data_IF_460822757615
#
_entry.id   IF_460822757615
#
_cell.length_a   1.000
_cell.length_b   1.000
_cell.length_c   1.000
_cell.angle_alpha   90.00
_cell.angle_beta   90.00
_cell.angle_gamma   90.00
#
_symmetry.space_group_name_H-M   'P 1'
#
loop_
_entity.id
_entity.type
_entity.pdbx_description
1 polymer ?
#
# COMPACT_ATOMS: atom_id res chain seq x y z
N UNK A 1 -0.07 -9.24 -2.88
CA UNK A 1 1.08 -8.08 -2.78
C UNK A 1 0.77 -6.65 -2.16
N UNK A 2 -0.33 -6.15 -2.16
CA UNK A 2 -0.56 -4.96 -0.99
C UNK A 2 0.03 -5.00 0.46
N UNK A 3 -0.16 -6.16 1.29
CA UNK A 3 0.26 -6.40 2.10
C UNK A 3 1.88 -6.60 1.74
N UNK A 4 2.74 -6.50 0.77
CA UNK A 4 4.23 -6.18 0.86
C UNK A 4 5.13 -4.86 0.54
N UNK A 5 4.00 -3.53 0.21
CA UNK A 5 4.51 -2.24 0.27
C UNK A 5 4.43 -1.63 1.64
N UNK A 6 3.58 -2.59 2.72
CA UNK A 6 3.63 -1.63 3.70
C UNK A 6 3.30 -2.59 4.85
N UNK A 7 3.68 -2.35 6.28
CA UNK A 7 3.32 -3.04 7.32
C UNK A 7 2.12 -2.38 7.82
N UNK A 8 1.40 -3.40 8.64
CA UNK A 8 0.59 -3.19 9.78
C UNK A 8 1.62 -2.18 10.93
N UNK A 9 1.14 -0.99 11.01
CA UNK A 9 1.76 -0.04 12.28
C UNK A 9 1.76 -0.65 13.77
N UNK A 10 0.77 -1.56 13.74
CA UNK A 10 0.68 -1.78 15.34
C UNK A 10 2.21 -2.27 16.15
N UNK A 11 2.83 -3.08 15.52
CA UNK A 11 3.87 -3.71 15.65
C UNK A 11 4.95 -3.75 14.92
N UNK A 12 6.35 -3.85 15.20
CA UNK A 12 7.61 -3.75 14.72
C UNK A 12 8.37 -4.06 15.32
N UNK A 13 9.20 -5.26 15.68
CA UNK A 13 9.98 -6.06 16.00
C UNK A 13 11.21 -5.12 15.53
N UNK A 14 11.95 -4.64 16.45
CA UNK A 14 13.48 -4.13 16.22
C UNK A 14 14.57 -5.29 16.58
N UNK A 15 15.39 -5.73 15.40
CA UNK A 15 16.34 -6.55 15.58
C UNK A 15 16.20 -7.82 16.05
N UNK A 16 14.89 -8.58 15.93
CA UNK A 16 14.58 -9.62 15.96
C UNK A 16 14.69 -10.14 17.40
N UNK A 17 14.55 -8.80 18.90
CA UNK A 17 14.43 -9.39 20.04
C UNK A 17 12.98 -9.06 20.43
N UNK A 18 12.34 -10.01 20.93
CA UNK A 18 11.04 -9.43 22.23
C UNK A 18 10.96 -8.60 22.34
N UNK A 19 12.30 -7.67 22.91
CA UNK A 19 12.59 -6.72 24.22
C UNK A 19 12.18 -5.31 22.93
N UNK A 20 12.82 -5.00 22.23
CA UNK A 20 12.44 -4.29 21.03
C UNK A 20 11.40 -4.29 20.12
N UNK A 21 10.23 -4.53 20.62
CA UNK A 21 9.07 -3.98 19.90
C UNK A 21 8.23 -3.29 19.85
N UNK A 22 8.26 -2.24 18.93
CA UNK A 22 7.52 -1.05 18.68
C UNK A 22 5.88 -1.06 18.21
N UNK A 23 5.39 -0.86 18.98
CA UNK A 23 3.69 -0.25 18.96
C UNK A 23 3.25 0.97 18.36
N UNK A 24 2.45 0.78 17.45
CA UNK A 24 1.96 2.55 16.82
C UNK A 24 0.55 2.72 16.72
N UNK A 25 -0.11 1.65 18.03
CA UNK A 25 -2.04 2.21 18.00
C UNK A 25 -1.57 3.63 18.76
N UNK A 26 -3.43 4.12 18.95
CA UNK A 26 -3.20 4.95 19.06
C UNK A 26 -3.45 5.29 20.90
N UNK A 27 -2.78 5.84 21.48
CA UNK A 27 -2.59 6.22 22.99
C UNK A 27 -1.19 5.49 23.07
N UNK A 28 -0.15 4.72 22.65
CA UNK A 28 1.17 4.20 22.66
C UNK A 28 2.04 4.69 22.62
N UNK A 29 2.74 5.52 23.56
CA UNK A 29 4.10 6.08 23.31
C UNK A 29 5.12 5.34 23.10
N UNK A 30 6.00 5.85 21.72
CA UNK A 30 6.73 5.03 21.02
C UNK A 30 7.85 6.43 20.86
N UNK A 31 9.01 6.08 20.58
CA UNK A 31 10.33 7.11 20.43
C UNK A 31 9.87 7.66 18.80
N UNK A 32 9.25 6.68 17.99
CA UNK A 32 9.19 7.15 16.72
C UNK A 32 8.01 6.38 15.64
N UNK A 33 6.31 7.15 16.77
CA UNK A 33 5.71 6.31 15.55
C UNK A 33 5.33 6.92 14.04
N UNK A 34 5.10 5.42 13.65
CA UNK A 34 4.18 6.21 12.42
C UNK A 34 3.24 7.14 12.45
N UNK A 35 3.31 8.28 11.62
CA UNK A 35 2.03 8.83 11.62
C UNK A 35 1.00 8.27 10.71
N UNK A 36 0.93 7.38 10.07
CA UNK A 36 -0.14 6.78 9.33
C UNK A 36 -0.52 5.59 9.97
N UNK A 37 0.01 4.77 10.35
CA UNK A 37 -0.20 3.82 11.37
C UNK A 37 0.39 3.15 10.84
N UNK A 38 1.01 2.83 9.32
CA UNK A 38 1.81 1.72 8.80
C UNK A 38 3.38 2.54 8.48
N UNK A 39 3.91 1.55 8.05
CA UNK A 39 5.75 1.21 7.88
C UNK A 39 5.89 1.05 6.13
N UNK A 40 6.69 1.32 5.80
CA UNK A 40 6.89 1.20 4.25
C UNK A 40 7.63 0.30 4.00
N UNK A 41 7.27 -0.66 3.42
CA UNK A 41 8.12 -2.50 3.17
C UNK A 41 9.10 -1.88 1.73
N UNK A 42 8.10 -1.45 1.00
CA UNK A 42 8.28 -1.50 -0.61
C UNK A 42 10.16 -1.25 -0.43
N UNK A 43 11.20 -1.72 -1.31
CA UNK A 43 12.21 -1.11 -1.39
C UNK A 43 13.38 -1.55 -0.20
N UNK A 44 12.89 -2.16 0.73
CA UNK A 44 13.69 -2.83 1.95
C UNK A 44 13.68 -4.15 2.05
N UNK A 45 15.27 -4.63 1.80
CA UNK A 45 15.00 -6.29 2.17
C UNK A 45 14.82 -6.30 3.55
N UNK A 46 13.84 -7.27 3.69
CA UNK A 46 13.21 -7.60 5.17
C UNK A 46 13.84 -8.28 5.87
N UNK A 47 15.10 -9.12 5.12
CA UNK A 47 15.91 -9.92 5.76
C UNK A 47 16.95 -9.03 6.37
N UNK A 48 17.38 -7.94 6.78
CA UNK A 48 17.79 -6.88 7.55
C UNK A 48 17.59 -6.96 8.71
N UNK A 49 17.76 -6.82 9.53
CA UNK A 49 17.47 -6.13 10.63
C UNK A 49 17.22 -4.72 10.73
N UNK A 50 16.67 -3.80 11.61
CA UNK A 50 16.54 -2.69 11.32
C UNK A 50 18.14 -1.82 11.53
N UNK A 51 18.72 -2.72 12.36
CA UNK A 51 20.51 -2.01 12.99
C UNK A 51 21.27 -2.07 11.61
N UNK A 52 21.30 -2.70 10.27
CA UNK A 52 21.61 -2.82 9.23
C UNK A 52 21.12 -2.72 8.09
N UNK A 53 19.79 -1.84 8.37
CA UNK A 53 19.08 -1.18 7.11
C UNK A 53 20.25 -0.05 6.43
N UNK A 54 20.86 0.65 7.09
CA UNK A 54 21.80 1.61 6.52
C UNK A 54 22.68 1.36 5.99
N UNK A 55 23.32 -0.42 6.16
CA UNK A 55 24.30 -0.65 5.62
C UNK A 55 23.82 -1.71 4.16
N UNK A 56 22.67 -1.43 4.15
CA UNK A 56 21.72 -2.58 2.82
C UNK A 56 22.44 -2.16 1.69
N UNK A 57 22.88 -3.09 0.69
CA UNK A 57 23.36 -2.73 -0.62
C UNK A 57 22.17 -2.90 -1.72
N UNK A 58 20.70 -2.53 -1.00
CA UNK A 58 19.50 -2.72 -1.59
C UNK A 58 19.70 -1.65 -3.01
N UNK A 59 19.39 -1.81 -4.33
CA UNK A 59 19.19 -1.13 -5.09
C UNK A 59 17.97 -0.46 -5.26
N UNK A 60 18.03 0.99 -5.33
CA UNK A 60 17.14 2.08 -5.86
C UNK A 60 16.74 1.27 -7.21
N UNK A 61 15.19 1.03 -7.96
CA UNK A 61 15.03 0.69 -8.83
C UNK A 61 14.14 1.93 -9.14
N UNK A 62 14.97 2.38 -10.16
CA UNK A 62 13.89 3.72 -11.05
C UNK A 62 12.82 3.93 -11.85
N UNK A 63 13.15 2.59 -13.15
CA UNK A 63 11.83 2.29 -13.68
C UNK A 63 12.16 0.40 -14.03
N UNK A 64 11.22 -0.03 -13.90
CA UNK A 64 11.05 -1.86 -13.79
C UNK A 64 9.76 -2.27 -14.87
N UNK A 65 10.30 -2.91 -14.94
CA UNK A 65 9.43 -3.93 -16.18
C UNK A 65 7.71 -3.92 -16.20
N UNK A 66 7.40 -3.58 -14.68
CA UNK A 66 6.04 -3.03 -14.62
C UNK A 66 5.20 -1.88 -15.25
N UNK A 67 6.62 -1.01 -15.06
CA UNK A 67 6.14 0.18 -15.36
C UNK A 67 6.05 0.28 -16.90
N UNK A 68 6.82 -0.27 -17.82
CA UNK A 68 6.44 -0.86 -18.98
C UNK A 68 5.38 -1.42 -19.35
N UNK A 69 4.70 -2.41 -18.77
CA UNK A 69 4.15 -2.50 -18.95
C UNK A 69 2.45 -1.97 -18.62
N UNK A 70 2.83 -1.33 -17.92
CA UNK A 70 1.62 -0.36 -17.41
C UNK A 70 1.59 0.94 -18.88
N UNK A 71 2.45 1.36 -19.24
CA UNK A 71 2.58 2.24 -19.62
C UNK A 71 2.12 2.16 -21.42
N UNK A 72 2.90 0.67 -21.73
CA UNK A 72 2.00 -0.06 -22.91
C UNK A 72 0.35 -0.70 -22.84
N UNK A 73 0.09 -0.82 -21.89
CA UNK A 73 -1.52 -1.36 -21.58
C UNK A 73 -2.50 -0.21 -21.64
N UNK A 74 -1.87 1.47 -21.38
CA UNK A 74 -2.14 2.92 -21.24
C UNK A 74 -2.29 3.36 -22.97
N UNK A 75 -0.96 2.92 -24.18
CA UNK A 75 -1.50 3.47 -25.31
C UNK A 75 -1.83 2.31 -26.05
N UNK A 76 -2.31 1.15 -25.76
CA UNK A 76 -3.35 0.05 -26.47
C UNK A 76 -4.53 1.05 -25.61
N UNK A 77 -4.88 1.30 -24.73
CA UNK A 77 -6.31 1.65 -24.51
C UNK A 77 -6.45 2.94 -25.44
N UNK A 78 -5.88 3.99 -25.25
CA UNK A 78 -5.62 5.02 -26.41
C UNK A 78 -5.92 4.82 -27.85
N UNK A 79 -5.43 3.53 -28.20
CA UNK A 79 -5.08 3.04 -29.68
C UNK A 79 -6.66 2.57 -29.97
N UNK A 80 -7.91 2.60 -28.93
CA UNK A 80 -8.67 1.42 -28.95
C UNK A 80 -8.62 -0.02 -28.73
N UNK A 81 -7.10 -1.24 -28.75
CA UNK A 81 -6.98 -2.42 -28.35
C UNK A 81 -7.01 -2.54 -26.83
N UNK A 82 -8.13 -2.31 -26.84
CA UNK A 82 -8.68 -2.59 -25.23
C UNK A 82 -8.33 -3.96 -24.61
N UNK A 83 -8.39 -4.78 -25.62
CA UNK A 83 -8.08 -6.50 -24.92
C UNK A 83 -6.27 -6.48 -24.55
N UNK A 84 -5.51 -5.72 -25.29
CA UNK A 84 -3.80 -5.80 -24.88
C UNK A 84 -3.87 -5.13 -23.69
N UNK A 85 -4.69 -3.68 -23.33
CA UNK A 85 -4.78 -3.09 -22.19
C UNK A 85 -5.70 -3.96 -20.57
N UNK A 86 -6.18 -5.12 -20.92
CA UNK A 86 -7.32 -5.85 -20.35
C UNK A 86 -6.01 -7.04 -20.09
N UNK A 87 -5.37 -7.33 -21.15
CA UNK A 87 -4.42 -8.42 -20.34
C UNK A 87 -3.31 -8.30 -20.25
N UNK A 88 -2.50 -6.76 -19.96
CA UNK A 88 -1.95 -6.18 -19.21
C UNK A 88 -2.44 -6.06 -17.68
N UNK A 89 -3.76 -5.55 -17.62
CA UNK A 89 -4.03 -5.16 -16.36
C UNK A 89 -4.01 -6.77 -15.37
N UNK A 90 -4.70 -7.50 -15.84
CA UNK A 90 -5.20 -9.29 -15.53
C UNK A 90 -3.34 -9.58 -15.38
N UNK A 91 -2.77 -9.37 -15.56
CA UNK A 91 -1.61 -10.07 -16.00
C UNK A 91 -0.95 -9.65 -14.13
N UNK A 92 -1.42 -8.12 -14.23
CA UNK A 92 -0.08 -7.77 -13.05
C UNK A 92 -1.23 -8.35 -11.54
N UNK A 93 -2.53 -8.03 -12.13
CA UNK A 93 -3.77 -8.50 -10.74
C UNK A 93 -3.42 -9.84 -9.88
N UNK A 94 -3.30 -10.77 -11.35
CA UNK A 94 -2.97 -12.25 -11.21
C UNK A 94 -1.43 -12.24 -10.27
N UNK A 95 -0.23 -11.56 -10.85
CA UNK A 95 0.47 -11.64 -9.76
C UNK A 95 0.51 -11.12 -8.22
N UNK A 96 -0.47 -10.24 -7.93
CA UNK A 96 -0.54 -9.77 -6.40
C UNK A 96 -1.66 -10.62 -6.27
N UNK A 97 -1.70 -11.41 -6.60
CA UNK A 97 -2.57 -12.75 -6.08
C UNK A 97 -4.15 -12.42 -6.23
N UNK A 98 -4.64 -11.32 -6.69
CA UNK A 98 -5.99 -11.49 -6.67
C UNK A 98 -6.33 -12.61 -7.39
N UNK A 99 -7.54 -12.96 -6.87
CA UNK A 99 -8.07 -14.61 -7.54
C UNK A 99 -8.81 -14.08 -9.14
N UNK A 100 -8.99 -15.04 -9.88
CA UNK A 100 -9.53 -14.78 -11.22
C UNK A 100 -11.33 -14.36 -11.34
N UNK A 101 -11.52 -14.84 -10.66
CA UNK A 101 -13.04 -15.23 -10.22
C UNK A 101 -13.56 -15.71 -11.62
N UNK A 102 -15.60 -16.40 -11.55
CA UNK A 102 -15.79 -16.99 -12.54
C UNK A 102 -15.62 -16.43 -14.03
N UNK A 103 -15.69 -14.94 -14.01
CA UNK A 103 -15.64 -14.49 -15.17
C UNK A 103 -14.30 -14.46 -15.58
N UNK A 104 -13.09 -14.92 -14.79
CA UNK A 104 -11.47 -14.69 -15.35
C UNK A 104 -11.09 -13.26 -15.38
N UNK A 105 -11.67 -11.91 -14.98
CA UNK A 105 -11.53 -10.68 -15.13
C UNK A 105 -10.39 -10.47 -13.91
N UNK A 106 -10.55 -10.79 -12.76
CA UNK A 106 -9.16 -10.32 -12.05
C UNK A 106 -10.08 -9.16 -11.00
N UNK A 107 -11.74 -9.18 -11.15
CA UNK A 107 -12.43 -8.20 -10.55
C UNK A 107 -11.96 -6.65 -11.46
N UNK A 108 -11.77 -6.71 -12.64
CA UNK A 108 -11.91 -5.42 -13.73
C UNK A 108 -13.51 -5.60 -14.38
N UNK A 109 -14.09 -4.77 -14.52
CA UNK A 109 -15.23 -4.68 -15.01
C UNK A 109 -15.11 -5.21 -16.34
N UNK A 110 -15.68 -5.57 -16.75
CA UNK A 110 -16.17 -6.54 -18.18
C UNK A 110 -16.40 -4.98 -19.28
N UNK A 111 -15.74 -5.06 -20.48
CA UNK A 111 -16.48 -4.08 -21.49
C UNK A 111 -16.36 -2.40 -21.22
N UNK A 112 -15.25 -2.67 -20.68
CA UNK A 112 -14.96 -0.92 -19.81
C UNK A 112 -14.75 -0.03 -21.24
N UNK A 113 -15.70 1.08 -21.47
CA UNK A 113 -15.44 2.23 -22.38
C UNK A 113 -13.83 2.53 -22.15
N UNK A 114 -13.42 3.20 -23.25
CA UNK A 114 -11.92 4.14 -23.01
C UNK A 114 -11.91 4.64 -21.88
N UNK A 115 -12.36 5.91 -21.37
CA UNK A 115 -12.32 6.46 -20.28
C UNK A 115 -12.47 5.45 -19.02
N UNK A 116 -13.43 4.56 -18.94
CA UNK A 116 -13.46 3.35 -18.02
C UNK A 116 -11.70 2.95 -17.90
N UNK A 117 -11.42 2.41 -18.97
CA UNK A 117 -10.22 1.84 -19.29
C UNK A 117 -8.86 2.66 -18.64
N UNK A 118 -8.91 3.69 -19.09
CA UNK A 118 -7.89 4.62 -19.15
C UNK A 118 -7.91 4.81 -17.36
N UNK A 119 -9.16 5.03 -16.91
CA UNK A 119 -9.22 5.36 -15.26
C UNK A 119 -9.04 3.89 -14.50
N UNK A 120 -9.24 2.95 -14.88
CA UNK A 120 -8.90 1.59 -14.58
C UNK A 120 -6.82 1.63 -14.19
N UNK A 121 -6.48 1.79 -15.44
CA UNK A 121 -5.14 1.56 -15.61
C UNK A 121 -4.70 2.88 -14.66
N UNK A 122 -5.15 3.86 -14.60
CA UNK A 122 -4.68 5.02 -13.37
C UNK A 122 -4.83 4.48 -11.93
N UNK A 123 -5.83 3.61 -11.81
CA UNK A 123 -6.04 3.33 -10.58
C UNK A 123 -5.15 2.16 -10.41
N UNK A 124 -4.96 0.94 -11.22
CA UNK A 124 -4.02 -0.03 -10.80
C UNK A 124 -2.76 0.59 -10.50
N UNK A 125 -2.38 2.07 -11.63
CA UNK A 125 -0.53 2.57 -11.38
C UNK A 125 -0.60 3.39 -10.14
N UNK A 126 -1.63 3.79 -9.59
CA UNK A 126 -1.37 4.46 -8.07
C UNK A 126 -1.70 3.46 -7.21
N UNK A 127 -1.73 2.09 -7.17
CA UNK A 127 -1.51 1.04 -6.10
C UNK A 127 -0.53 0.32 -6.59
N UNK A 128 -0.14 -0.03 -7.64
CA UNK A 128 1.02 -0.77 -8.11
C UNK A 128 2.40 0.13 -8.13
N UNK A 129 2.65 1.52 -7.99
CA UNK A 129 3.45 1.98 -7.67
C UNK A 129 3.38 3.12 -6.68
N UNK A 130 2.61 2.37 -5.68
CA UNK A 130 3.13 2.82 -4.39
C UNK A 130 4.07 2.99 -4.04
N UNK A 131 4.68 4.38 -3.34
CA UNK A 131 6.07 4.46 -2.65
C UNK A 131 7.20 4.89 -3.56
N UNK A 132 6.64 4.38 -5.33
CA UNK A 132 7.56 4.62 -5.89
C UNK A 132 7.97 6.34 -6.98
N UNK A 133 7.19 7.40 -6.21
CA UNK A 133 7.11 8.45 -6.59
C UNK A 133 6.27 8.87 -8.05
N UNK A 134 5.89 7.57 -8.61
CA UNK A 134 5.44 7.93 -10.12
C UNK A 134 4.13 8.65 -9.97
N UNK A 135 2.93 8.53 -9.16
CA UNK A 135 1.94 9.10 -8.80
C UNK A 135 1.81 10.57 -8.89
N UNK A 136 3.18 11.91 -8.27
CA UNK A 136 2.99 12.98 -8.86
C UNK A 136 3.03 13.27 -10.66
N UNK A 137 3.69 12.61 -10.89
CA UNK A 137 3.74 12.25 -12.73
C UNK A 137 2.65 12.08 -13.49
N UNK A 138 2.05 10.97 -13.13
CA UNK A 138 1.02 10.57 -13.38
C UNK A 138 -0.22 11.71 -13.84
N UNK A 139 -0.14 12.17 -12.37
CA UNK A 139 -1.67 13.11 -12.32
C UNK A 139 -1.02 14.53 -12.97
N UNK A 140 0.07 14.88 -13.06
CA UNK A 140 0.10 15.75 -14.00
C UNK A 140 0.59 15.92 -15.26
N UNK A 141 0.54 14.97 -16.49
CA UNK A 141 0.86 14.40 -17.27
C UNK A 141 -1.01 14.27 -17.62
N UNK A 142 -1.38 13.83 -17.08
CA UNK A 142 -3.10 13.35 -17.36
C UNK A 142 -4.03 14.55 -17.28
N UNK A 143 -3.28 15.54 -15.96
CA UNK A 143 -4.42 16.73 -15.88
C UNK A 143 -5.02 16.57 -14.57
N UNK A 144 -4.44 15.55 -14.12
CA UNK A 144 -6.17 15.09 -12.84
C UNK A 144 -5.26 15.43 -11.43
N UNK A 145 -5.11 16.97 -11.30
CA UNK A 145 -4.35 16.92 -9.74
C UNK A 145 -5.97 18.42 -9.47
N UNK A 146 -6.62 18.55 -10.60
CA UNK A 146 -7.88 19.36 -10.00
C UNK A 146 -8.76 18.48 -9.46
N UNK A 147 -9.35 17.36 -10.35
CA UNK A 147 -9.99 16.48 -9.98
C UNK A 147 -9.57 15.06 -9.00
N UNK A 148 -8.85 15.13 -8.43
CA UNK A 148 -7.88 13.98 -8.02
C UNK A 148 -7.52 14.39 -6.56
N UNK A 149 -6.91 15.63 -6.02
CA UNK A 149 -6.42 16.18 -4.70
C UNK A 149 -7.17 17.36 -4.49
N UNK A 150 -8.25 18.22 -5.26
CA UNK A 150 -8.63 19.76 -5.01
C UNK A 150 -10.15 19.11 -4.10
N UNK A 151 -9.89 20.08 -2.67
CA UNK A 151 -10.80 19.92 -1.87
C UNK A 151 -10.64 18.50 -1.06
N UNK A 152 -10.11 17.45 -1.16
CA UNK A 152 -9.90 16.11 -0.89
C UNK A 152 -8.92 16.48 0.50
N UNK A 153 -9.37 15.71 1.20
CA UNK A 153 -8.90 15.42 2.44
C UNK A 153 -8.06 14.36 2.77
N UNK A 154 -6.79 14.10 2.95
CA UNK A 154 -5.67 12.89 3.40
C UNK A 154 -6.39 12.27 4.34
N UNK A 155 -7.06 10.48 4.65
CA UNK A 155 -6.98 10.64 5.30
C UNK A 155 -6.27 9.20 5.68
N UNK A 156 -5.33 9.01 7.50
CA UNK A 156 -5.16 7.93 7.39
C UNK A 156 -5.61 6.59 8.35
N UNK A 157 -5.19 5.24 8.65
CA UNK A 157 -5.83 4.66 9.45
C UNK A 157 -5.21 5.10 10.37
N UNK A 158 -5.36 4.78 11.91
CA UNK A 158 -4.98 4.66 13.48
C UNK A 158 -5.79 3.80 13.93
N UNK A 159 -4.57 2.42 14.22
CA UNK A 159 -5.32 0.95 15.21
C UNK A 159 -5.44 1.98 16.37
N UNK A 160 -6.69 0.99 17.17
CA UNK A 160 -7.09 1.69 18.02
C UNK A 160 -7.30 0.56 18.82
N UNK A 161 -6.88 0.03 20.08
CA UNK A 161 -7.35 -0.85 21.09
C UNK A 161 -8.26 -1.06 21.46
N UNK A 162 -9.17 -2.51 21.38
CA UNK A 162 -10.57 -3.35 21.97
C UNK A 162 -10.68 -3.29 23.28
N UNK A 163 -9.37 -3.45 23.90
CA UNK A 163 -9.45 -4.25 25.21
C UNK A 163 -8.63 -2.64 25.84
N UNK A 164 -8.55 -2.74 27.53
CA UNK A 164 -7.63 -1.75 27.76
C UNK A 164 -6.07 -1.86 27.64
N UNK A 165 -5.41 -0.78 27.94
CA UNK A 165 -4.18 -0.97 27.59
C UNK A 165 -3.21 -1.80 29.08
N UNK A 166 -3.84 -1.83 29.88
CA UNK A 166 -3.26 -2.80 30.89
C UNK A 166 -3.57 -4.30 30.69
N UNK A 167 -4.74 -4.37 30.01
CA UNK A 167 -5.49 -5.77 29.58
C UNK A 167 -4.29 -6.01 28.47
N UNK A 168 -4.04 -4.98 27.77
CA UNK A 168 -2.86 -5.48 26.27
C UNK A 168 -1.77 -5.62 26.69
N UNK A 169 -1.26 -4.90 28.07
CA UNK A 169 0.19 -5.18 28.14
C UNK A 169 0.45 -6.95 28.31
N UNK A 170 -0.83 -7.55 29.40
CA UNK A 170 -0.57 -8.63 30.15
C UNK A 170 -0.40 -9.87 28.72
N UNK A 171 -0.83 -9.25 27.42
CA UNK A 171 -0.62 -10.52 26.22
C UNK A 171 -0.02 -10.06 25.41
N UNK A 172 0.42 -8.50 24.98
CA UNK A 172 1.21 -8.23 23.93
C UNK A 172 2.52 -9.15 23.38
N UNK A 173 3.04 -9.78 24.23
CA UNK A 173 4.41 -10.70 24.05
C UNK A 173 4.03 -11.97 23.27
N UNK A 174 2.92 -12.19 23.31
CA UNK A 174 2.02 -13.37 22.95
C UNK A 174 1.18 -13.49 21.50
N UNK A 175 0.59 -12.22 20.76
CA UNK A 175 -0.19 -11.71 20.06
C UNK A 175 1.09 -12.32 18.66
N UNK A 176 -0.02 -13.22 17.91
CA UNK A 176 0.28 -13.25 16.59
C UNK A 176 -0.31 -12.19 15.57
N UNK A 177 0.73 -10.55 15.24
CA UNK A 177 -0.51 -9.77 14.83
C UNK A 177 -1.09 -9.72 13.76
N UNK A 178 -0.41 -10.84 12.80
CA UNK A 178 -1.39 -11.43 11.59
C UNK A 178 -2.47 -11.97 11.36
N UNK A 179 -2.69 -12.45 12.63
CA UNK A 179 -4.11 -13.62 13.17
C UNK A 179 -4.62 -12.85 13.85
N UNK A 180 -4.20 -12.34 15.11
CA UNK A 180 -4.72 -11.44 16.04
C UNK A 180 -5.26 -10.06 15.96
N UNK A 181 -5.19 -9.67 14.62
CA UNK A 181 -5.01 -7.80 14.62
C UNK A 181 -6.56 -7.39 14.82
N UNK A 182 -7.55 -8.17 14.44
CA UNK A 182 -8.77 -7.86 14.39
C UNK A 182 -9.70 -8.12 15.80
N UNK A 183 -8.89 -9.08 16.59
CA UNK A 183 -9.51 -9.56 17.67
C UNK A 183 -9.02 -7.98 18.66
N UNK A 184 -8.07 -7.68 18.94
CA UNK A 184 -7.48 -6.38 19.46
C UNK A 184 -7.45 -5.17 19.12
N UNK A 185 -7.61 -5.01 17.24
CA UNK A 185 -7.62 -3.84 16.94
C UNK A 185 -8.72 -3.61 16.14
N UNK A 186 -8.82 -2.14 16.26
CA UNK A 186 -9.53 -1.76 14.61
C UNK A 186 -8.83 -0.37 14.53
N UNK A 187 -9.02 -0.65 13.13
CA UNK A 187 -9.10 0.68 12.22
C UNK A 187 -9.73 1.78 12.87
N UNK A 188 -9.27 3.15 12.82
CA UNK A 188 -10.06 3.86 12.77
C UNK A 188 -9.71 5.27 11.87
N UNK A 189 -10.75 5.93 11.09
CA UNK A 189 -10.03 6.82 9.81
C UNK A 189 -9.98 7.97 10.33
N UNK A 190 -8.40 8.75 10.66
CA UNK A 190 -8.71 10.02 10.99
C UNK A 190 -7.95 10.82 9.64
N UNK A 191 -8.21 12.14 9.81
CA UNK A 191 -8.37 12.68 8.86
C UNK A 191 -6.69 13.75 9.27
N UNK A 192 -5.89 13.28 8.60
CA UNK A 192 -4.71 14.16 8.21
C UNK A 192 -4.68 15.37 8.01
N UNK A 193 -5.03 16.65 8.87
CA UNK A 193 -4.50 18.05 9.31
C UNK A 193 -2.94 18.21 8.70
N UNK A 194 -2.83 18.41 7.11
CA UNK A 194 -1.28 18.75 6.96
C UNK A 194 -1.82 20.80 7.19
N UNK A 195 -0.80 20.71 8.44
CA UNK A 195 -0.39 21.93 9.06
C UNK A 195 0.70 21.88 7.84
N UNK A 196 1.25 23.12 7.36
CA UNK A 196 1.82 23.55 5.99
C UNK A 196 1.86 24.87 6.50
#
# INVERSE_FOLDING_TARGET
MYKRQAYNGCKWELSGKKDRIQWTYQGHSTLNPSSSGFYCRKAINVSYTPYYTERSSTDWIEIRFTEVLMNYAECAAENGKSDEAYGVLKRIRQRAGIEAGSNGMYGLKANMSHDEMIAAIMLERKIEFAYEGKRYWDLRRRRMFASEMNGTRRHGLLPKLKISPVEFDKIKDNIDIDKDYTTYFKDSVVVLDQKY
#
